data_IF_407880481116
#
_entry.id   IF_407880481116
#
_cell.length_a   1.000
_cell.length_b   1.000
_cell.length_c   1.000
_cell.angle_alpha   90.00
_cell.angle_beta   90.00
_cell.angle_gamma   90.00
#
_symmetry.space_group_name_H-M   'P 1'
#
loop_
_entity.id
_entity.type
_entity.pdbx_description
1 polymer ?
#
# COMPACT_ATOMS: atom_id res chain seq x y z
N UNK A 1 27.73 6.39 -5.65
CA UNK A 1 28.16 7.64 -4.30
C UNK A 1 27.27 8.24 -4.39
N UNK A 2 26.60 9.04 -5.46
CA UNK A 2 25.36 10.07 -5.60
C UNK A 2 24.18 9.86 -5.43
N UNK A 3 23.79 8.08 -5.26
CA UNK A 3 22.12 8.22 -4.87
C UNK A 3 22.22 8.54 -3.08
N UNK A 4 23.24 8.20 -2.53
CA UNK A 4 22.78 8.34 -0.77
C UNK A 4 23.29 10.01 -0.57
N UNK A 5 23.93 10.62 -1.23
CA UNK A 5 24.06 12.23 -1.08
C UNK A 5 22.13 13.06 -1.22
N UNK A 6 21.43 12.33 -1.44
CA UNK A 6 20.38 12.29 -1.86
C UNK A 6 19.41 12.71 -0.09
N UNK A 7 20.30 11.98 1.11
CA UNK A 7 19.41 11.82 2.44
C UNK A 7 20.21 12.89 3.14
N UNK A 8 18.93 13.44 3.57
CA UNK A 8 19.62 15.04 4.23
C UNK A 8 20.53 15.07 5.27
N UNK A 9 20.86 13.67 6.27
CA UNK A 9 21.57 12.90 7.17
C UNK A 9 22.51 12.60 7.02
N UNK A 10 22.93 12.27 5.74
CA UNK A 10 24.17 12.12 4.62
C UNK A 10 24.83 13.26 4.61
N UNK A 11 24.33 13.95 4.50
CA UNK A 11 24.54 15.70 3.72
C UNK A 11 24.95 16.23 5.41
N UNK A 12 24.13 16.60 5.85
CA UNK A 12 24.38 17.08 7.47
C UNK A 12 25.58 16.71 7.91
N UNK A 13 26.08 15.07 7.85
CA UNK A 13 27.34 14.33 8.14
C UNK A 13 28.40 14.36 7.80
N UNK A 14 28.55 14.62 6.79
CA UNK A 14 29.35 14.64 5.65
C UNK A 14 30.13 16.05 5.89
N UNK A 15 29.27 17.20 6.06
CA UNK A 15 29.19 18.59 6.28
C UNK A 15 30.24 18.86 7.51
N UNK A 16 29.57 18.44 8.64
CA UNK A 16 30.25 18.48 10.32
C UNK A 16 31.34 17.43 10.01
N UNK A 17 31.85 16.40 9.38
CA UNK A 17 33.16 15.69 9.15
C UNK A 17 33.52 16.75 8.47
N UNK A 18 33.76 17.18 7.48
CA UNK A 18 34.48 18.27 6.47
C UNK A 18 35.06 19.60 7.67
N UNK A 19 33.87 20.01 8.45
CA UNK A 19 34.42 21.16 9.17
C UNK A 19 35.61 20.97 9.90
N UNK A 20 35.23 19.23 10.55
CA UNK A 20 36.15 19.05 11.94
C UNK A 20 37.34 19.02 11.18
N UNK A 21 37.31 18.27 9.84
CA UNK A 21 38.47 17.87 9.02
C UNK A 21 39.44 19.31 8.92
N UNK A 22 39.22 20.45 8.17
CA UNK A 22 39.53 21.30 7.96
C UNK A 22 39.87 22.00 9.68
N UNK A 23 39.23 21.85 10.17
CA UNK A 23 39.84 22.89 11.79
C UNK A 23 40.77 21.67 12.16
N UNK A 24 41.04 20.79 12.26
CA UNK A 24 42.19 19.17 12.45
C UNK A 24 43.26 19.93 11.56
N UNK A 25 43.13 19.84 10.22
CA UNK A 25 44.23 20.65 9.47
C UNK A 25 44.55 21.16 9.56
N UNK A 26 44.35 22.66 10.02
CA UNK A 26 44.40 24.13 10.35
C UNK A 26 45.48 24.27 12.05
N UNK A 27 44.69 23.43 12.84
CA UNK A 27 45.32 23.27 14.15
C UNK A 27 46.85 22.50 13.54
N UNK A 28 47.01 21.45 12.94
CA UNK A 28 47.92 20.42 13.24
C UNK A 28 49.19 21.51 12.40
N UNK A 29 48.36 22.04 11.15
CA UNK A 29 49.68 23.23 10.68
C UNK A 29 49.92 24.30 11.37
N UNK A 30 49.42 24.78 12.40
CA UNK A 30 49.53 26.06 13.63
C UNK A 30 50.41 25.24 14.79
N UNK A 31 50.27 24.22 15.24
CA UNK A 31 50.70 23.25 15.90
C UNK A 31 52.65 23.22 15.31
N UNK A 32 52.15 22.37 14.37
CA UNK A 32 53.59 21.93 13.24
C UNK A 32 54.56 23.42 13.35
N UNK A 33 54.00 24.89 13.01
CA UNK A 33 54.78 25.27 12.37
C UNK A 33 55.38 26.34 13.66
N UNK A 34 54.55 26.09 15.33
CA UNK A 34 55.29 26.45 16.46
C UNK A 34 56.08 25.83 16.96
N UNK A 35 56.02 23.84 16.63
CA UNK A 35 56.71 23.19 16.97
C UNK A 35 58.41 23.62 16.44
N UNK A 36 57.89 23.73 15.00
CA UNK A 36 59.34 24.17 14.13
C UNK A 36 60.02 25.11 14.90
N UNK A 37 59.51 26.13 14.93
CA UNK A 37 59.78 27.76 15.35
C UNK A 37 60.50 27.54 16.70
N UNK A 38 60.52 26.90 17.73
CA UNK A 38 61.11 26.15 18.92
C UNK A 38 62.30 25.53 18.58
N UNK A 39 62.25 24.46 17.43
CA UNK A 39 63.15 23.51 17.48
C UNK A 39 64.40 24.75 16.86
N UNK A 40 64.10 25.81 15.66
CA UNK A 40 65.27 26.48 15.22
C UNK A 40 65.42 27.72 15.86
N UNK A 41 64.78 27.75 17.29
CA UNK A 41 65.70 28.75 18.07
C UNK A 41 66.34 28.19 18.96
N UNK A 42 66.07 26.56 19.43
CA UNK A 42 66.69 26.11 20.69
C UNK A 42 68.16 25.64 19.39
N UNK A 43 67.77 25.27 18.04
CA UNK A 43 69.04 24.63 17.42
C UNK A 43 70.20 26.01 16.68
N UNK A 44 69.34 27.78 16.92
CA UNK A 44 70.62 28.79 16.78
C UNK A 44 70.83 28.98 18.44
N UNK A 45 70.21 28.71 19.26
CA UNK A 45 70.78 28.84 20.62
C UNK A 45 72.42 28.03 20.92
N UNK A 46 71.95 26.99 20.66
CA UNK A 46 72.89 25.87 20.72
C UNK A 46 74.07 26.35 19.58
N UNK A 47 74.01 26.78 18.59
CA UNK A 47 75.13 27.25 17.73
C UNK A 47 75.70 28.48 18.04
N UNK A 48 74.97 29.57 18.86
CA UNK A 48 75.88 30.80 19.64
C UNK A 48 76.25 30.07 20.64
N UNK A 49 76.10 29.31 21.68
CA UNK A 49 76.93 28.57 22.61
C UNK A 49 78.19 28.24 22.10
N UNK A 50 78.67 27.30 21.22
CA UNK A 50 79.01 26.60 20.34
C UNK A 50 80.48 27.94 19.79
N UNK A 51 79.33 28.89 19.01
CA UNK A 51 79.98 29.93 18.68
C UNK A 51 81.13 31.19 19.59
N UNK A 52 79.98 31.12 20.70
CA UNK A 52 80.75 31.91 21.91
C UNK A 52 81.91 31.08 22.70
N UNK A 53 81.70 30.03 22.55
CA UNK A 53 83.04 29.19 23.44
C UNK A 53 84.18 28.72 22.39
N UNK A 54 83.79 28.80 21.05
CA UNK A 54 85.04 29.35 20.54
C UNK A 54 85.78 30.56 20.53
N UNK A 55 85.09 31.26 20.02
CA UNK A 55 85.36 33.10 20.07
C UNK A 55 85.65 33.68 21.21
N UNK A 56 85.49 33.23 22.66
CA UNK A 56 85.98 33.15 23.72
C UNK A 56 87.53 33.07 23.60
N UNK A 57 87.93 32.14 22.87
CA UNK A 57 89.65 32.07 23.35
C UNK A 57 90.09 31.91 21.77
N UNK A 58 89.49 31.94 20.53
CA UNK A 58 89.98 32.50 19.04
C UNK A 58 89.28 33.35 18.46
N UNK A 59 89.33 35.04 19.08
CA UNK A 59 88.91 36.08 18.55
C UNK A 59 89.13 35.91 16.91
N UNK A 60 90.23 35.98 16.91
CA UNK A 60 90.38 35.74 15.18
C UNK A 60 89.68 35.19 14.13
N UNK A 61 88.80 33.78 14.57
CA UNK A 61 88.24 32.75 14.01
C UNK A 61 86.85 33.46 13.43
N UNK A 62 86.24 35.18 13.77
CA UNK A 62 84.95 35.60 14.05
C UNK A 62 84.39 35.75 12.15
N UNK A 63 85.31 36.12 11.03
CA UNK A 63 84.83 36.02 10.04
C UNK A 63 84.92 34.41 9.20
N UNK A 64 85.40 33.66 9.42
CA UNK A 64 85.56 32.59 9.14
C UNK A 64 84.32 31.50 9.57
N UNK A 65 84.00 31.58 11.15
CA UNK A 65 83.02 30.83 11.27
C UNK A 65 81.61 31.64 10.99
N UNK A 66 81.35 32.83 10.60
CA UNK A 66 79.70 33.89 10.01
C UNK A 66 79.94 33.13 8.82
N UNK A 67 81.12 32.70 7.83
CA UNK A 67 81.00 32.66 6.68
C UNK A 67 80.62 30.97 6.59
N UNK A 68 81.02 30.11 7.68
CA UNK A 68 80.99 28.78 7.32
C UNK A 68 78.98 28.86 8.07
N UNK A 69 78.41 29.58 8.95
CA UNK A 69 77.13 29.54 9.60
C UNK A 69 76.36 29.94 8.30
N UNK A 70 76.79 31.18 7.75
CA UNK A 70 75.67 31.59 6.58
C UNK A 70 76.12 30.76 4.87
N UNK A 71 76.93 29.88 4.74
CA UNK A 71 77.20 29.13 3.49
C UNK A 71 75.66 28.67 3.09
N UNK A 72 75.74 28.74 1.85
CA UNK A 72 73.94 28.17 1.40
C UNK A 72 74.68 27.09 0.33
N UNK A 73 74.00 26.54 0.17
CA UNK A 73 74.33 24.90 -0.23
C UNK A 73 74.80 25.14 -2.02
N UNK A 74 74.82 26.25 -2.53
CA UNK A 74 75.87 26.56 -3.62
C UNK A 74 77.43 26.20 -3.28
N UNK A 75 77.92 26.35 -2.21
CA UNK A 75 79.68 26.09 -1.60
C UNK A 75 79.69 24.51 -1.25
N UNK A 76 79.06 23.85 -1.32
CA UNK A 76 79.52 22.73 -1.43
C UNK A 76 80.87 21.76 -1.69
N UNK A 77 81.46 22.84 -2.69
CA UNK A 77 82.49 21.82 -3.27
C UNK A 77 83.78 21.86 -2.71
N UNK A 78 83.92 23.10 -1.68
CA UNK A 78 85.16 23.40 -0.41
C UNK A 78 84.61 23.08 1.14
N UNK A 79 82.94 22.46 0.49
CA UNK A 79 82.63 21.82 2.22
C UNK A 79 82.63 20.53 2.63
N UNK A 80 83.39 19.42 1.30
CA UNK A 80 83.06 17.89 1.18
C UNK A 80 84.36 17.41 2.05
N UNK A 81 85.42 18.49 2.00
CA UNK A 81 87.10 18.47 2.37
C UNK A 81 86.79 18.58 4.38
N UNK A 82 85.73 19.42 4.50
CA UNK A 82 85.47 20.16 6.06
C UNK A 82 84.39 19.24 6.61
N UNK A 83 83.35 18.95 5.89
CA UNK A 83 82.35 17.99 6.19
C UNK A 83 82.78 16.54 6.73
N UNK A 84 83.75 16.00 6.02
CA UNK A 84 84.86 15.10 6.16
C UNK A 84 85.83 14.85 7.73
N UNK A 85 86.45 16.23 7.56
CA UNK A 85 87.05 16.37 8.78
C UNK A 85 86.17 16.43 10.18
N UNK A 86 85.51 17.51 10.26
CA UNK A 86 84.31 17.24 10.73
C UNK A 86 83.26 16.26 11.66
N UNK A 87 83.10 15.60 10.59
CA UNK A 87 82.41 13.80 10.28
C UNK A 87 83.39 13.46 11.39
N UNK A 88 84.66 12.60 10.79
CA UNK A 88 85.61 11.95 11.41
C UNK A 88 86.20 12.37 12.88
N UNK A 89 86.33 13.88 13.29
CA UNK A 89 86.56 14.17 14.98
C UNK A 89 84.63 13.38 15.94
N UNK A 90 83.79 13.82 15.29
CA UNK A 90 82.38 14.15 15.81
C UNK A 90 81.84 11.98 16.17
N UNK A 91 82.37 12.01 15.14
CA UNK A 91 81.99 10.05 15.06
C UNK A 91 82.99 9.34 15.85
N UNK A 92 84.19 9.97 16.61
CA UNK A 92 85.15 9.26 18.05
C UNK A 92 84.37 9.81 19.21
N UNK A 93 83.42 11.06 18.93
CA UNK A 93 82.65 11.33 20.21
C UNK A 93 81.24 10.34 20.01
N UNK A 94 81.25 9.47 19.32
CA UNK A 94 79.68 8.90 19.23
C UNK A 94 78.84 10.13 18.91
N UNK A 95 78.70 10.87 18.44
CA UNK A 95 77.58 12.24 17.71
C UNK A 95 78.41 12.01 16.01
N UNK A 96 76.96 10.99 15.58
CA UNK A 96 76.70 10.39 14.27
C UNK A 96 75.55 10.83 14.21
N UNK A 97 75.13 10.41 13.41
CA UNK A 97 73.33 10.12 12.35
C UNK A 97 72.80 8.77 12.63
N UNK A 98 73.75 7.95 14.01
CA UNK A 98 73.31 7.02 14.47
C UNK A 98 72.82 7.36 16.14
N UNK A 99 73.21 8.31 16.60
CA UNK A 99 72.81 9.08 17.77
C UNK A 99 70.96 9.02 17.88
N UNK A 100 70.72 8.62 19.14
CA UNK A 100 69.60 8.13 19.08
C UNK A 100 68.70 9.43 19.22
N UNK A 101 67.43 9.73 19.43
CA UNK A 101 66.97 11.21 19.16
C UNK A 101 66.63 11.75 20.60
N UNK A 102 67.03 11.21 21.78
CA UNK A 102 66.71 11.31 23.45
C UNK A 102 68.19 11.56 23.56
N UNK A 103 69.22 11.52 23.16
CA UNK A 103 70.65 11.90 23.58
C UNK A 103 70.95 12.94 22.95
N UNK A 104 70.46 13.55 21.89
CA UNK A 104 70.25 14.81 20.77
C UNK A 104 70.08 15.73 22.10
N UNK A 105 70.82 17.15 22.48
CA UNK A 105 70.49 18.02 23.49
C UNK A 105 69.66 18.84 22.73
N UNK A 106 69.32 18.61 21.80
CA UNK A 106 68.59 19.87 20.89
C UNK A 106 66.61 19.05 20.86
N UNK A 107 67.05 18.05 20.25
CA UNK A 107 65.97 16.97 19.96
C UNK A 107 65.09 16.76 20.76
N UNK A 108 65.77 16.12 22.12
CA UNK A 108 65.39 15.28 23.46
C UNK A 108 63.69 15.80 23.88
N UNK A 109 64.14 17.64 23.85
CA UNK A 109 63.12 17.65 24.72
C UNK A 109 62.13 18.24 23.29
N UNK A 110 62.14 18.34 22.71
CA UNK A 110 61.17 18.47 21.32
C UNK A 110 60.55 17.66 20.84
N UNK A 111 61.23 16.15 20.79
CA UNK A 111 60.66 14.93 20.31
C UNK A 111 59.68 14.48 21.24
N UNK A 112 60.19 14.37 22.40
CA UNK A 112 58.88 13.94 23.51
C UNK A 112 58.16 14.71 23.55
N UNK A 113 57.65 15.99 23.77
CA UNK A 113 56.97 17.17 23.98
C UNK A 113 55.89 17.12 22.52
N UNK A 114 56.57 16.79 21.01
CA UNK A 114 55.99 16.61 20.65
C UNK A 114 54.94 15.20 19.99
N UNK A 115 55.54 14.45 20.59
CA UNK A 115 54.96 13.24 20.36
C UNK A 115 54.33 12.93 21.35
N UNK A 116 54.03 13.70 22.81
CA UNK A 116 52.98 13.78 23.34
C UNK A 116 51.37 14.90 23.25
N UNK A 117 51.83 15.83 22.82
CA UNK A 117 51.01 17.28 22.03
C UNK A 117 50.27 16.28 20.95
N UNK A 118 50.81 15.60 19.71
CA UNK A 118 50.25 14.35 18.59
C UNK A 118 49.64 13.85 19.01
N UNK A 119 50.09 13.28 20.30
CA UNK A 119 49.06 11.76 20.51
C UNK A 119 47.57 12.87 21.26
N UNK A 120 47.87 13.36 22.11
CA UNK A 120 46.90 13.85 22.70
C UNK A 120 45.72 14.97 21.73
N UNK A 121 46.19 15.29 20.78
CA UNK A 121 45.85 16.44 19.56
C UNK A 121 44.25 14.82 18.34
N UNK A 122 45.21 13.84 18.23
CA UNK A 122 44.55 12.67 17.56
C UNK A 122 43.08 11.77 18.38
N UNK A 123 44.04 12.11 19.98
CA UNK A 123 42.82 11.20 20.50
C UNK A 123 41.86 12.24 20.62
N UNK A 124 41.85 13.67 20.81
CA UNK A 124 40.67 14.65 20.83
C UNK A 124 39.65 14.47 19.54
N UNK A 125 40.38 14.10 18.64
CA UNK A 125 39.76 14.16 17.15
C UNK A 125 39.14 12.70 16.93
N UNK A 126 39.48 11.80 17.48
CA UNK A 126 39.23 10.36 17.79
C UNK A 126 37.54 10.67 18.51
N UNK A 127 37.69 11.42 19.27
CA UNK A 127 37.09 11.61 20.94
C UNK A 127 35.54 12.08 20.15
N UNK A 128 36.14 13.39 19.37
CA UNK A 128 34.94 14.19 18.63
C UNK A 128 34.02 13.73 17.68
N UNK A 129 35.09 12.83 16.81
CA UNK A 129 34.10 11.91 16.03
C UNK A 129 33.15 10.34 16.23
N UNK A 130 33.86 10.40 17.77
CA UNK A 130 33.01 8.92 18.42
C UNK A 130 31.24 9.64 18.87
N UNK A 131 31.65 11.08 19.61
CA UNK A 131 30.53 11.69 19.76
C UNK A 131 29.84 11.74 18.42
N UNK A 132 29.74 12.25 17.57
CA UNK A 132 28.79 12.24 16.52
C UNK A 132 28.14 11.32 15.64
N UNK A 133 28.84 10.21 15.76
CA UNK A 133 28.88 8.78 15.40
C UNK A 133 27.61 8.25 16.33
N UNK A 134 27.91 8.12 17.49
CA UNK A 134 27.40 7.84 18.67
C UNK A 134 26.10 8.03 18.81
N UNK A 135 25.95 9.67 18.72
CA UNK A 135 24.54 10.43 18.58
C UNK A 135 23.48 10.21 16.82
N UNK A 136 24.30 9.69 15.75
CA UNK A 136 23.72 9.32 14.80
C UNK A 136 22.97 7.49 14.74
N UNK A 137 23.88 7.13 15.54
CA UNK A 137 23.16 5.23 15.88
C UNK A 137 22.46 5.52 16.42
N UNK A 138 22.18 6.31 17.85
CA UNK A 138 21.30 7.05 18.72
C UNK A 138 19.65 7.28 18.05
N UNK A 139 20.22 7.89 17.02
CA UNK A 139 18.82 8.31 16.25
C UNK A 139 17.99 7.22 15.72
N UNK A 140 18.94 6.77 15.01
CA UNK A 140 18.66 5.34 14.07
C UNK A 140 17.93 4.34 14.61
N UNK A 141 18.94 3.96 15.70
CA UNK A 141 17.99 3.04 16.73
C UNK A 141 16.46 3.60 17.25
N UNK A 142 16.31 4.56 17.31
CA UNK A 142 15.09 5.37 17.55
C UNK A 142 13.93 5.08 16.59
N UNK A 143 14.53 5.28 15.75
CA UNK A 143 13.65 5.00 14.26
C UNK A 143 13.71 3.51 13.98
N UNK A 144 14.17 3.04 14.37
CA UNK A 144 13.62 1.72 14.32
C UNK A 144 13.17 0.59 15.22
N UNK A 145 13.32 1.30 16.76
CA UNK A 145 12.23 1.28 17.16
C UNK A 145 11.03 1.68 17.18
N UNK A 146 10.58 2.75 16.41
CA UNK A 146 8.74 3.19 15.80
C UNK A 146 8.75 1.71 15.17
N UNK A 147 9.54 1.59 14.23
CA UNK A 147 8.98 0.56 13.18
C UNK A 147 8.97 -0.56 13.99
N UNK A 148 9.35 -1.13 15.21
CA UNK A 148 9.22 -2.47 15.71
C UNK A 148 7.79 -2.47 16.42
N UNK A 149 7.14 -1.30 17.47
CA UNK A 149 6.36 -1.27 18.08
C UNK A 149 4.91 -1.02 16.28
N UNK A 150 4.96 -0.07 15.60
CA UNK A 150 4.19 -0.16 14.61
C UNK A 150 3.84 -1.54 14.08
N UNK A 151 4.84 -2.34 13.98
CA UNK A 151 4.48 -3.70 13.48
C UNK A 151 4.17 -4.83 14.54
N UNK A 152 4.04 -4.49 15.82
CA UNK A 152 3.80 -5.17 17.13
C UNK A 152 1.97 -4.79 17.13
N UNK A 153 1.55 -3.15 16.96
CA UNK A 153 0.37 -2.95 16.67
C UNK A 153 -0.39 -3.57 15.71
N UNK A 154 0.23 -3.52 14.31
CA UNK A 154 -0.49 -4.35 13.22
C UNK A 154 -0.82 -5.49 13.23
N UNK A 155 0.29 -5.97 13.99
CA UNK A 155 -0.50 -7.65 14.47
C UNK A 155 -0.93 -7.54 15.51
N UNK A 156 -1.64 -6.65 16.20
CA UNK A 156 -2.53 -6.56 17.11
C UNK A 156 -3.77 -6.16 16.49
N UNK A 157 -3.70 -5.77 15.22
CA UNK A 157 -5.16 -5.32 14.89
C UNK A 157 -5.33 -3.88 14.69
N UNK A 158 -4.46 -3.12 14.92
CA UNK A 158 -4.41 -1.97 15.55
C UNK A 158 -3.68 -0.94 13.95
N UNK A 159 -4.65 -0.40 12.57
CA UNK A 159 -3.98 0.32 11.75
C UNK A 159 -3.82 1.62 12.11
N UNK A 160 -3.12 2.55 12.82
CA UNK A 160 -2.85 3.79 12.78
C UNK A 160 -2.32 4.18 11.86
N UNK A 161 -1.64 5.47 11.57
CA UNK A 161 -0.73 6.14 11.07
C UNK A 161 0.49 5.86 12.16
N UNK A 162 1.43 5.08 11.73
CA UNK A 162 2.33 4.94 12.88
C UNK A 162 4.00 5.95 12.63
N UNK A 163 4.08 6.61 11.75
CA UNK A 163 5.21 7.14 10.81
C UNK A 163 5.10 8.31 10.29
N UNK A 164 5.67 9.55 10.78
CA UNK A 164 5.52 10.81 10.09
C UNK A 164 5.84 10.52 9.11
N UNK A 165 5.39 10.92 7.69
CA UNK A 165 5.71 11.12 6.67
C UNK A 165 6.43 12.73 6.04
N UNK A 166 5.88 14.05 6.88
CA UNK A 166 6.61 14.61 6.20
C UNK A 166 7.95 15.48 6.12
N UNK A 167 9.22 14.56 5.48
CA UNK A 167 10.62 15.45 5.63
C UNK A 167 10.74 14.43 4.51
N UNK A 168 12.35 14.70 3.85
CA UNK A 168 12.83 13.84 2.48
C UNK A 168 13.63 13.02 2.78
N UNK A 169 13.88 11.91 2.70
CA UNK A 169 15.30 10.96 2.84
C UNK A 169 14.73 9.75 2.65
N UNK A 170 15.40 8.74 2.58
CA UNK A 170 14.94 7.41 2.23
C UNK A 170 14.35 6.34 3.54
N UNK A 171 14.13 6.60 4.95
CA UNK A 171 13.51 6.47 6.05
C UNK A 171 11.81 7.09 5.86
N UNK A 172 11.78 8.03 5.19
CA UNK A 172 10.28 8.50 4.84
C UNK A 172 9.92 7.60 3.66
N UNK A 173 10.18 7.57 2.85
CA UNK A 173 10.10 7.01 1.91
C UNK A 173 10.02 5.11 2.48
N UNK A 174 10.50 4.70 3.37
CA UNK A 174 10.15 3.86 4.07
C UNK A 174 8.46 3.63 4.79
N UNK A 175 8.58 4.92 5.34
CA UNK A 175 7.26 4.98 6.29
C UNK A 175 6.35 5.30 5.33
N UNK A 176 6.49 6.15 4.34
CA UNK A 176 5.10 6.04 3.58
C UNK A 176 4.48 4.91 2.65
N UNK A 177 5.97 4.12 2.75
CA UNK A 177 5.52 2.51 1.78
C UNK A 177 5.10 1.35 2.63
N UNK A 178 5.57 1.56 4.22
CA UNK A 178 4.88 0.91 5.23
C UNK A 178 3.70 1.47 6.01
N UNK A 179 3.45 2.38 5.81
CA UNK A 179 1.93 3.25 6.24
C UNK A 179 0.84 2.55 4.87
N UNK A 180 1.62 2.69 4.17
CA UNK A 180 0.75 2.23 2.66
C UNK A 180 0.41 1.27 2.33
N UNK A 181 1.60 -0.44 2.80
CA UNK A 181 1.35 -1.64 3.53
C UNK A 181 0.24 -1.73 4.78
N UNK A 182 0.48 -0.88 5.56
CA UNK A 182 -0.88 -1.33 6.59
C UNK A 182 -1.90 -0.62 6.12
N UNK A 183 -2.19 0.23 5.58
CA UNK A 183 -3.67 0.63 5.34
C UNK A 183 -4.26 -0.26 3.90
N UNK A 184 -3.66 -1.40 3.29
CA UNK A 184 -3.67 -2.48 2.33
C UNK A 184 -3.81 -3.29 3.09
N UNK A 185 -3.49 -3.55 3.94
CA UNK A 185 -3.58 -5.05 4.67
C UNK A 185 -4.78 -4.91 5.82
N UNK A 186 -5.42 -3.60 6.07
CA UNK A 186 -6.73 -3.16 6.69
C UNK A 186 -7.70 -3.54 6.01
N UNK A 187 -7.58 -3.02 4.27
CA UNK A 187 -8.44 -2.97 3.51
C UNK A 187 -8.75 -4.14 3.03
N UNK A 188 -7.43 -4.99 2.93
CA UNK A 188 -7.60 -6.80 2.65
C UNK A 188 -8.56 -7.57 4.07
N UNK A 189 -8.07 -7.02 4.73
CA UNK A 189 -8.86 -7.74 5.85
C UNK A 189 -10.20 -7.46 6.41
N UNK A 190 -11.06 -6.45 6.32
CA UNK A 190 -11.94 -5.93 6.34
C UNK A 190 -13.06 -6.45 5.05
N UNK A 191 -12.31 -6.30 3.97
CA UNK A 191 -12.95 -7.31 2.67
C UNK A 191 -13.32 -8.49 2.84
N UNK A 192 -12.15 -9.26 3.19
CA UNK A 192 -12.19 -10.99 4.41
C UNK A 192 -12.92 -11.17 4.98
N UNK A 193 -13.15 -10.22 5.94
CA UNK A 193 -14.47 -10.57 7.35
C UNK A 193 -15.91 -10.07 6.47
N UNK A 194 -16.11 -9.23 5.35
CA UNK A 194 -17.03 -8.95 4.91
C UNK A 194 -17.38 -10.02 3.93
N UNK A 195 -16.64 -10.95 3.51
CA UNK A 195 -16.74 -12.25 2.63
C UNK A 195 -17.15 -13.15 3.37
N UNK A 196 -16.46 -12.90 4.78
CA UNK A 196 -16.86 -14.32 5.78
C UNK A 196 -18.41 -14.11 6.15
N UNK A 197 -18.30 -13.04 6.62
CA UNK A 197 -19.88 -12.57 7.12
C UNK A 197 -21.15 -13.26 6.04
N UNK A 198 -20.50 -12.36 4.80
CA UNK A 198 -21.53 -13.18 4.17
C UNK A 198 -21.62 -14.37 3.73
N UNK A 199 -20.46 -15.25 3.58
CA UNK A 199 -20.80 -16.35 3.19
C UNK A 199 -21.87 -16.99 4.98
N UNK A 200 -21.52 -16.70 5.68
CA UNK A 200 -22.33 -17.50 6.64
C UNK A 200 -23.33 -17.10 6.91
N UNK A 201 -24.30 -16.01 6.24
CA UNK A 201 -25.65 -15.21 5.90
C UNK A 201 -26.26 -16.10 4.82
N UNK A 202 -24.97 -16.30 3.80
CA UNK A 202 -25.54 -17.26 2.59
C UNK A 202 -26.05 -18.93 3.07
N UNK A 203 -25.32 -19.35 4.04
CA UNK A 203 -25.39 -21.06 4.54
C UNK A 203 -26.57 -20.85 4.86
N UNK A 204 -26.92 -19.37 6.06
CA UNK A 204 -27.72 -19.74 6.98
C UNK A 204 -29.08 -19.72 6.30
N UNK A 205 -29.17 -18.85 5.65
CA UNK A 205 -30.45 -18.50 4.31
C UNK A 205 -30.74 -19.84 3.55
N UNK A 206 -29.73 -20.54 3.28
CA UNK A 206 -29.97 -21.92 2.16
C UNK A 206 -30.63 -22.79 2.87
N UNK A 207 -30.13 -22.73 4.66
CA UNK A 207 -30.25 -23.78 5.50
C UNK A 207 -31.63 -23.93 5.96
N UNK A 208 -32.25 -22.76 6.22
CA UNK A 208 -33.71 -22.22 6.32
C UNK A 208 -34.24 -22.79 5.30
N UNK A 209 -34.11 -22.29 3.93
CA UNK A 209 -34.96 -22.14 2.98
C UNK A 209 -35.09 -23.80 2.03
N UNK A 210 -34.08 -24.67 2.31
CA UNK A 210 -33.96 -25.44 1.86
C UNK A 210 -34.94 -26.61 3.32
N UNK A 211 -34.80 -26.55 4.05
CA UNK A 211 -35.44 -26.99 5.73
C UNK A 211 -37.01 -27.13 5.59
N UNK A 212 -37.62 -26.30 5.27
CA UNK A 212 -39.02 -26.11 4.90
C UNK A 212 -39.66 -27.12 3.83
N UNK A 213 -39.29 -26.88 2.65
CA UNK A 213 -39.54 -27.78 1.77
C UNK A 213 -39.65 -29.27 1.93
N UNK A 214 -38.23 -29.52 2.19
CA UNK A 214 -37.86 -30.91 3.15
C UNK A 214 -38.60 -31.00 3.76
N UNK A 215 -38.98 -30.71 5.04
CA UNK A 215 -39.97 -30.83 6.23
C UNK A 215 -41.08 -31.32 5.57
N UNK A 216 -41.91 -30.86 4.64
CA UNK A 216 -43.20 -31.17 3.44
C UNK A 216 -42.97 -32.07 3.20
N UNK A 217 -41.76 -32.08 2.35
CA UNK A 217 -42.02 -33.71 1.73
C UNK A 217 -41.68 -34.88 2.51
N UNK A 218 -41.28 -34.90 3.69
CA UNK A 218 -41.35 -36.16 4.46
C UNK A 218 -42.31 -36.08 5.03
N UNK A 219 -43.30 -35.41 5.38
CA UNK A 219 -44.68 -35.75 6.39
C UNK A 219 -45.55 -35.48 5.15
N UNK A 220 -45.28 -35.35 3.92
CA UNK A 220 -46.33 -35.86 2.58
C UNK A 220 -45.72 -37.47 2.25
N UNK A 221 -44.54 -37.60 2.09
CA UNK A 221 -44.24 -39.17 2.38
C UNK A 221 -44.79 -39.85 3.93
N UNK A 222 -44.48 -39.80 4.66
CA UNK A 222 -45.28 -40.24 5.72
C UNK A 222 -46.72 -40.93 5.58
N UNK A 223 -47.24 -39.49 5.74
CA UNK A 223 -48.72 -39.68 5.38
C UNK A 223 -49.36 -40.23 3.92
N UNK A 224 -48.14 -40.18 3.33
CA UNK A 224 -48.74 -41.08 1.78
C UNK A 224 -48.57 -42.81 1.94
N UNK A 225 -47.88 -43.49 2.95
CA UNK A 225 -47.53 -44.39 3.47
C UNK A 225 -48.97 -44.76 4.26
N UNK A 226 -50.07 -44.44 4.78
CA UNK A 226 -51.56 -44.69 5.13
C UNK A 226 -52.14 -45.53 3.81
N UNK A 227 -52.29 -47.28 4.08
CA UNK A 227 -52.97 -48.26 3.16
C UNK A 227 -54.26 -47.31 3.24
N UNK A 228 -55.05 -46.72 3.97
CA UNK A 228 -56.27 -46.34 3.67
C UNK A 228 -56.57 -44.76 3.15
N UNK A 229 -55.67 -44.56 2.74
CA UNK A 229 -55.63 -42.84 2.49
C UNK A 229 -56.66 -43.07 1.04
N UNK A 230 -57.31 -42.61 1.15
CA UNK A 230 -58.32 -42.15 -0.53
C UNK A 230 -57.27 -41.70 -1.47
N UNK A 231 -57.97 -42.47 -2.61
CA UNK A 231 -56.41 -41.95 -3.57
C UNK A 231 -56.63 -40.81 -4.63
N UNK A 232 -57.36 -39.98 -3.94
CA UNK A 232 -58.15 -38.37 -4.03
C UNK A 232 -56.72 -37.50 -3.47
N UNK A 233 -56.57 -37.77 -2.02
CA UNK A 233 -55.72 -37.46 -1.21
C UNK A 233 -53.75 -37.82 -1.17
N UNK A 234 -53.74 -39.26 -2.08
CA UNK A 234 -52.86 -39.41 -2.39
C UNK A 234 -52.55 -38.80 -3.42
N UNK A 235 -53.33 -38.35 -4.49
CA UNK A 235 -52.60 -37.56 -5.76
C UNK A 235 -52.21 -36.20 -5.45
N UNK A 236 -52.88 -35.95 -4.80
CA UNK A 236 -52.93 -34.57 -4.17
C UNK A 236 -51.48 -33.73 -3.55
N UNK A 237 -51.09 -34.95 -2.00
CA UNK A 237 -49.80 -35.15 -1.86
C UNK A 237 -49.02 -35.30 -2.99
N UNK A 238 -48.79 -36.22 -4.14
CA UNK A 238 -47.85 -36.41 -4.89
C UNK A 238 -47.70 -35.21 -6.23
N UNK A 239 -49.08 -34.35 -6.13
CA UNK A 239 -48.87 -33.23 -6.96
C UNK A 239 -48.36 -31.67 -5.79
N UNK A 240 -48.58 -31.79 -4.81
CA UNK A 240 -47.50 -31.05 -3.30
C UNK A 240 -46.11 -31.20 -3.44
N UNK A 241 -45.98 -32.70 -3.55
CA UNK A 241 -44.51 -32.78 -3.79
C UNK A 241 -43.77 -32.62 -4.60
N UNK A 242 -44.05 -32.82 -6.02
CA UNK A 242 -44.02 -32.13 -6.85
C UNK A 242 -43.79 -30.59 -7.48
N UNK A 243 -44.82 -29.86 -6.38
CA UNK A 243 -44.26 -28.60 -6.21
C UNK A 243 -42.84 -28.21 -5.25
N UNK A 244 -43.13 -28.79 -4.24
CA UNK A 244 -41.95 -28.75 -3.41
C UNK A 244 -40.44 -29.11 -3.99
N UNK A 245 -40.45 -30.14 -4.80
CA UNK A 245 -39.33 -30.68 -5.73
C UNK A 245 -38.77 -29.50 -6.23
N UNK A 246 -39.77 -28.98 -7.17
CA UNK A 246 -39.48 -27.92 -8.35
C UNK A 246 -39.10 -26.80 -7.51
N UNK A 247 -40.13 -26.31 -6.41
CA UNK A 247 -39.39 -25.23 -5.69
C UNK A 247 -37.93 -25.09 -4.89
N UNK A 248 -37.32 -26.64 -4.68
CA UNK A 248 -36.27 -27.06 -4.56
C UNK A 248 -34.96 -26.52 -5.36
N UNK A 249 -35.20 -27.08 -6.42
CA UNK A 249 -34.54 -27.13 -7.92
C UNK A 249 -34.13 -25.71 -8.44
N UNK A 250 -35.60 -25.01 -8.72
CA UNK A 250 -35.26 -23.36 -8.85
C UNK A 250 -34.62 -22.87 -7.74
N UNK A 251 -34.86 -23.24 -6.19
CA UNK A 251 -33.75 -22.43 -5.42
C UNK A 251 -32.45 -22.97 -5.79
N UNK A 252 -31.87 -24.24 -5.74
CA UNK A 252 -30.33 -24.49 -6.05
C UNK A 252 -29.91 -23.55 -7.33
N UNK A 253 -30.60 -23.79 -8.16
CA UNK A 253 -30.35 -23.30 -9.81
C UNK A 253 -29.93 -21.51 -9.26
N UNK A 254 -30.94 -21.19 -8.74
CA UNK A 254 -30.30 -19.38 -8.32
C UNK A 254 -29.28 -19.30 -7.58
N UNK A 255 -29.35 -20.18 -6.16
CA UNK A 255 -27.99 -19.94 -5.62
C UNK A 255 -26.87 -20.21 -6.52
N UNK A 256 -26.62 -21.26 -6.92
CA UNK A 256 -25.48 -21.42 -7.53
C UNK A 256 -25.30 -20.53 -8.97
N UNK A 257 -26.24 -19.51 -9.55
CA UNK A 257 -26.35 -18.50 -10.40
C UNK A 257 -25.58 -16.83 -9.14
N UNK A 258 -26.29 -16.61 -8.15
CA UNK A 258 -25.71 -15.90 -7.26
C UNK A 258 -24.53 -15.94 -6.99
N UNK A 259 -23.89 -17.53 -6.84
CA UNK A 259 -22.42 -17.53 -6.33
C UNK A 259 -21.34 -17.59 -6.97
N UNK A 260 -21.77 -17.63 -8.46
CA UNK A 260 -20.67 -17.58 -9.12
C UNK A 260 -20.98 -15.92 -9.68
N UNK A 261 -22.09 -15.46 -9.72
CA UNK A 261 -21.12 -13.82 -9.79
C UNK A 261 -20.95 -12.96 -8.76
N UNK A 262 -21.50 -13.27 -7.80
CA UNK A 262 -20.44 -12.90 -6.70
C UNK A 262 -19.01 -13.08 -6.45
N UNK A 263 -18.78 -14.62 -6.75
CA UNK A 263 -17.09 -15.13 -6.99
C UNK A 263 -16.43 -14.15 -7.88
N UNK A 264 -17.24 -13.79 -8.82
CA UNK A 264 -16.84 -12.98 -10.22
C UNK A 264 -15.99 -14.21 -11.22
N UNK A 265 -16.70 -15.41 -10.86
CA UNK A 265 -16.71 -16.44 -12.40
C UNK A 265 -16.89 -16.42 -13.63
N UNK A 266 -17.98 -15.43 -13.34
CA UNK A 266 -18.78 -15.09 -14.82
C UNK A 266 -17.90 -14.57 -16.07
N UNK A 267 -18.22 -15.38 -16.92
CA UNK A 267 -17.80 -14.82 -17.96
C UNK A 267 -18.65 -14.21 -18.94
N UNK A 268 -18.84 -12.83 -19.05
CA UNK A 268 -20.21 -12.22 -19.23
C UNK A 268 -19.75 -11.94 -21.04
N UNK A 269 -20.29 -12.69 -22.07
CA UNK A 269 -20.62 -12.59 -23.36
C UNK A 269 -20.83 -10.82 -23.81
N UNK A 270 -20.70 -9.86 -23.37
CA UNK A 270 -21.06 -8.61 -23.92
C UNK A 270 -20.65 -8.29 -25.44
N UNK A 271 -21.83 -8.23 -26.06
CA UNK A 271 -21.70 -8.25 -27.36
C UNK A 271 -22.94 -6.85 -28.23
N UNK A 272 -22.23 -6.32 -29.19
CA UNK A 272 -23.11 -5.29 -29.34
C UNK A 272 -25.09 -5.99 -29.79
N UNK A 273 -25.58 -6.37 -28.77
CA UNK A 273 -27.04 -6.56 -29.05
C UNK A 273 -28.09 -5.71 -28.90
N UNK A 274 -29.37 -6.01 -29.64
CA UNK A 274 -30.47 -5.20 -30.03
C UNK A 274 -31.14 -5.41 -28.48
N UNK A 275 -31.39 -4.26 -27.75
CA UNK A 275 -32.30 -4.29 -26.62
C UNK A 275 -33.73 -4.71 -26.72
N UNK A 276 -34.32 -4.52 -27.68
CA UNK A 276 -35.62 -5.17 -28.00
C UNK A 276 -35.96 -6.27 -28.36
N UNK A 277 -34.85 -6.93 -29.03
CA UNK A 277 -34.35 -8.43 -28.67
C UNK A 277 -34.53 -8.94 -27.57
N UNK A 278 -33.73 -8.38 -26.39
CA UNK A 278 -33.35 -8.73 -25.31
C UNK A 278 -34.47 -8.81 -24.50
N UNK A 279 -35.40 -8.07 -24.69
CA UNK A 279 -36.63 -7.44 -23.76
C UNK A 279 -37.46 -8.67 -24.35
N UNK A 280 -37.62 -8.59 -26.06
CA UNK A 280 -39.06 -9.93 -26.09
C UNK A 280 -38.30 -11.22 -25.73
N UNK A 281 -37.16 -11.91 -25.49
CA UNK A 281 -36.80 -12.64 -25.14
C UNK A 281 -36.91 -13.02 -23.49
N UNK A 282 -36.91 -12.06 -22.94
CA UNK A 282 -37.26 -11.76 -21.22
C UNK A 282 -39.19 -11.73 -21.45
N UNK A 283 -39.74 -11.47 -21.89
CA UNK A 283 -41.22 -11.48 -22.03
C UNK A 283 -41.92 -12.87 -22.72
N UNK A 284 -40.65 -13.77 -23.63
CA UNK A 284 -41.23 -14.91 -24.42
C UNK A 284 -42.49 -15.71 -23.19
N UNK A 285 -41.28 -15.66 -21.91
CA UNK A 285 -41.59 -16.69 -20.69
C UNK A 285 -43.45 -16.38 -20.00
N UNK A 286 -43.35 -15.05 -20.39
CA UNK A 286 -44.31 -14.39 -18.83
C UNK A 286 -45.72 -13.83 -19.52
N UNK A 287 -45.60 -13.78 -21.23
CA UNK A 287 -46.53 -13.43 -21.81
C UNK A 287 -48.12 -13.90 -21.54
N UNK A 288 -48.15 -15.47 -21.66
CA UNK A 288 -49.25 -16.20 -20.97
C UNK A 288 -49.69 -15.59 -19.61
N UNK A 289 -49.07 -15.12 -18.84
CA UNK A 289 -49.05 -15.13 -17.06
C UNK A 289 -49.70 -13.44 -17.23
N UNK A 290 -49.30 -12.66 -18.10
CA UNK A 290 -50.08 -11.29 -18.75
C UNK A 290 -51.20 -11.92 -18.97
N UNK A 291 -51.33 -12.15 -19.99
CA UNK A 291 -53.19 -12.29 -20.95
C UNK A 291 -53.94 -13.08 -19.34
N UNK A 292 -53.51 -13.94 -18.83
CA UNK A 292 -54.00 -14.59 -17.81
C UNK A 292 -54.74 -13.38 -17.07
N UNK A 293 -53.97 -12.59 -16.58
CA UNK A 293 -54.74 -11.45 -15.75
C UNK A 293 -55.03 -10.05 -16.62
N UNK A 294 -55.46 -10.01 -18.02
CA UNK A 294 -55.91 -8.92 -19.27
C UNK A 294 -55.03 -7.77 -18.93
N UNK A 295 -53.55 -8.11 -18.77
CA UNK A 295 -52.65 -7.12 -18.32
C UNK A 295 -51.84 -6.51 -19.79
N UNK A 296 -51.68 -5.02 -20.31
CA UNK A 296 -51.29 -4.49 -21.02
C UNK A 296 -49.99 -4.69 -21.07
N UNK A 297 -48.86 -4.94 -22.04
CA UNK A 297 -47.76 -5.15 -21.83
C UNK A 297 -47.17 -4.48 -23.03
N UNK A 298 -46.59 -2.81 -22.68
CA UNK A 298 -46.40 -1.68 -23.42
C UNK A 298 -44.91 -1.91 -23.97
N UNK A 299 -44.25 -2.34 -25.16
CA UNK A 299 -42.47 -2.07 -25.40
C UNK A 299 -42.25 -0.98 -26.20
N UNK A 300 -42.15 0.35 -25.78
CA UNK A 300 -41.55 1.29 -26.51
C UNK A 300 -40.11 1.68 -26.42
N UNK A 301 -39.39 0.86 -27.26
CA UNK A 301 -37.85 0.57 -27.46
C UNK A 301 -37.55 0.61 -28.97
N UNK A 302 -37.12 1.67 -29.75
CA UNK A 302 -36.90 1.34 -30.64
C UNK A 302 -35.86 0.92 -31.08
N UNK A 303 -36.05 -0.37 -32.31
CA UNK A 303 -35.15 -1.68 -32.96
C UNK A 303 -33.66 -1.02 -33.11
N UNK A 304 -33.64 0.08 -33.24
CA UNK A 304 -31.67 0.37 -33.73
C UNK A 304 -31.21 0.86 -32.61
N UNK A 305 -31.65 0.67 -31.13
CA UNK A 305 -30.79 0.66 -29.88
C UNK A 305 -30.24 -0.57 -29.40
N UNK A 306 -29.28 -0.14 -29.48
CA UNK A 306 -27.99 -1.81 -29.34
C UNK A 306 -26.69 -0.58 -28.25
N UNK A 307 -26.32 -1.92 -27.70
CA UNK A 307 -25.09 -2.09 -26.97
C UNK A 307 -24.50 -2.92 -26.29
N UNK A 308 -23.81 -2.95 -25.48
CA UNK A 308 -22.48 -4.14 -25.07
C UNK A 308 -23.45 -4.52 -24.21
N UNK A 309 -23.88 -5.76 -23.88
CA UNK A 309 -23.98 -6.51 -22.68
C UNK A 309 -24.21 -7.59 -23.28
N UNK A 310 -24.36 -9.07 -21.84
CA UNK A 310 -24.39 -9.91 -22.21
C UNK A 310 -26.28 -10.07 -22.45
N UNK A 311 -27.05 -11.03 -23.62
CA UNK A 311 -28.02 -10.79 -23.78
C UNK A 311 -28.87 -12.08 -23.34
N UNK A 312 -28.33 -13.10 -22.54
CA UNK A 312 -29.01 -14.11 -21.66
C UNK A 312 -29.10 -13.80 -20.25
N UNK A 313 -27.97 -13.04 -19.70
CA UNK A 313 -28.05 -12.58 -18.27
C UNK A 313 -29.17 -11.12 -18.50
N UNK A 314 -28.77 -10.37 -19.48
CA UNK A 314 -30.02 -8.89 -19.26
C UNK A 314 -31.15 -9.77 -19.54
N UNK A 315 -31.67 -10.51 -20.20
CA UNK A 315 -32.75 -11.15 -20.52
C UNK A 315 -33.45 -11.79 -18.93
N UNK A 316 -32.29 -12.21 -18.49
CA UNK A 316 -32.78 -13.14 -17.14
C UNK A 316 -33.30 -12.04 -16.13
N UNK A 317 -32.38 -10.61 -15.82
CA UNK A 317 -32.97 -9.52 -15.09
C UNK A 317 -33.95 -9.00 -15.34
N UNK A 318 -34.38 -8.31 -16.98
CA UNK A 318 -35.47 -7.94 -16.75
C UNK A 318 -36.63 -8.47 -17.14
N UNK A 319 -36.58 -9.99 -17.28
CA UNK A 319 -38.06 -11.15 -16.92
C UNK A 319 -37.77 -11.10 -15.28
N UNK A 320 -37.13 -11.28 -14.52
CA UNK A 320 -37.31 -10.76 -12.92
C UNK A 320 -38.48 -10.18 -12.83
N UNK A 321 -37.88 -8.86 -13.28
CA UNK A 321 -38.56 -7.46 -12.79
C UNK A 321 -39.83 -7.72 -13.71
N UNK A 322 -40.19 -7.72 -14.59
CA UNK A 322 -41.48 -7.91 -15.52
C UNK A 322 -41.89 -8.89 -14.68
N UNK A 323 -41.79 -9.79 -14.32
CA UNK A 323 -42.16 -11.35 -13.55
C UNK A 323 -42.94 -10.43 -12.46
N UNK A 324 -41.95 -9.55 -11.46
CA UNK A 324 -42.66 -8.91 -10.18
C UNK A 324 -43.67 -7.93 -10.75
N UNK A 325 -43.76 -6.82 -11.56
CA UNK A 325 -44.37 -6.34 -12.20
C UNK A 325 -45.70 -6.97 -12.47
N UNK A 326 -46.21 -7.98 -13.30
CA UNK A 326 -47.22 -8.88 -13.03
C UNK A 326 -47.86 -9.81 -12.19
N UNK A 327 -47.22 -9.71 -11.29
CA UNK A 327 -47.30 -10.77 -10.07
C UNK A 327 -48.35 -9.78 -8.91
N UNK A 328 -47.35 -8.36 -9.00
CA UNK A 328 -47.99 -7.27 -7.89
C UNK A 328 -48.72 -6.23 -8.90
N UNK A 329 -49.36 -6.24 -10.26
CA UNK A 329 -50.14 -5.82 -10.89
C UNK A 329 -51.79 -6.41 -10.93
N UNK A 330 -52.84 -5.26 -10.33
CA UNK A 330 -54.12 -6.33 -10.93
C UNK A 330 -54.26 -6.40 -12.36
N UNK A 331 -55.22 -7.31 -12.20
CA UNK A 331 -56.07 -7.66 -13.56
C UNK A 331 -56.38 -6.12 -14.44
N UNK A 332 -56.00 -6.20 -15.78
CA UNK A 332 -56.94 -5.53 -16.54
C UNK A 332 -55.53 -3.48 -16.04
N UNK A 333 -54.61 -4.43 -15.21
CA UNK A 333 -53.34 -3.33 -15.28
C UNK A 333 -52.64 -2.99 -16.65
N UNK A 334 -51.64 -2.13 -16.08
CA UNK A 334 -50.18 -1.96 -17.94
C UNK A 334 -49.17 -2.12 -16.61
N UNK A 335 -48.13 -2.55 -17.68
CA UNK A 335 -46.96 -2.52 -17.73
C UNK A 335 -46.02 -1.66 -18.99
N UNK A 336 -45.59 -0.98 -18.96
CA UNK A 336 -44.93 -0.34 -19.87
C UNK A 336 -42.76 -0.38 -19.66
N UNK A 337 -42.29 -1.09 -20.08
CA UNK A 337 -40.99 -0.84 -20.54
C UNK A 337 -40.91 0.13 -21.93
N UNK A 338 -39.77 0.78 -21.48
CA UNK A 338 -39.20 1.84 -22.50
C UNK A 338 -37.28 2.48 -22.32
N UNK A 339 -37.28 2.81 -22.61
CA UNK A 339 -35.55 3.13 -22.97
C UNK A 339 -35.39 4.84 -23.57
N UNK A 340 -34.27 5.13 -22.87
CA UNK A 340 -33.75 6.61 -22.93
C UNK A 340 -32.19 6.01 -23.09
N UNK A 341 -32.11 6.21 -24.33
CA UNK A 341 -30.46 6.66 -24.59
C UNK A 341 -29.85 8.03 -24.89
N UNK A 342 -29.06 8.24 -24.17
CA UNK A 342 -27.82 9.42 -24.48
C UNK A 342 -26.87 9.32 -24.69
N UNK A 343 -25.83 10.47 -25.34
CA UNK A 343 -24.21 9.81 -25.59
C UNK A 343 -23.53 9.16 -24.35
N UNK A 344 -23.89 9.15 -23.25
CA UNK A 344 -22.75 8.83 -21.78
C UNK A 344 -23.93 7.15 -21.20
N UNK A 345 -25.06 7.26 -21.66
CA UNK A 345 -25.86 6.12 -20.70
C UNK A 345 -26.78 5.59 -21.94
N UNK A 346 -27.53 4.64 -21.56
CA UNK A 346 -28.90 4.00 -21.63
C UNK A 346 -29.78 3.10 -20.11
N UNK A 347 -30.27 4.08 -20.33
CA UNK A 347 -31.14 3.94 -19.19
C UNK A 347 -32.68 2.87 -19.83
N UNK A 348 -33.18 2.13 -18.81
CA UNK A 348 -33.90 1.18 -19.65
C UNK A 348 -34.97 1.06 -18.30
N UNK A 349 -36.21 1.42 -18.24
CA UNK A 349 -37.43 1.99 -17.48
C UNK A 349 -38.36 0.72 -17.63
N UNK A 350 -38.78 0.10 -17.02
CA UNK A 350 -40.10 -1.01 -16.70
C UNK A 350 -40.80 -0.07 -15.34
N UNK A 351 -41.89 0.23 -16.09
CA UNK A 351 -43.03 0.45 -14.89
C UNK A 351 -44.52 0.01 -15.00
N UNK A 352 -44.76 -0.26 -13.68
CA UNK A 352 -46.32 -1.02 -13.68
C UNK A 352 -47.16 0.10 -13.02
N UNK A 353 -48.16 0.14 -12.75
CA UNK A 353 -49.75 0.88 -11.84
C UNK A 353 -50.24 -0.36 -11.10
N UNK A 354 -49.03 -1.24 -10.44
CA UNK A 354 -49.68 -2.02 -9.33
C UNK A 354 -49.75 -1.22 -7.89
N UNK A 355 -49.80 -1.95 -6.83
CA UNK A 355 -50.17 -2.12 -5.46
C UNK A 355 -48.71 -0.54 -5.24
N UNK A 356 -47.62 -0.62 -5.77
CA UNK A 356 -46.34 -0.04 -5.33
C UNK A 356 -45.77 -0.70 -4.23
N UNK A 357 -44.50 0.02 -3.45
CA UNK A 357 -44.14 -0.14 -2.63
C UNK A 357 -43.36 0.98 -1.52
N UNK A 358 -43.83 0.57 -0.33
CA UNK A 358 -43.33 1.76 0.82
C UNK A 358 -42.16 2.32 0.86
N UNK A 359 -41.53 3.29 0.92
CA UNK A 359 -40.43 4.04 0.99
C UNK A 359 -39.10 3.24 1.52
N UNK A 360 -40.10 3.20 2.79
CA UNK A 360 -38.80 2.18 3.78
C UNK A 360 -38.51 0.91 3.30
N UNK A 361 -38.84 0.01 2.44
CA UNK A 361 -38.74 -0.97 1.92
C UNK A 361 -38.25 -1.10 0.74
N UNK A 362 -37.98 0.12 -0.08
CA UNK A 362 -37.47 0.21 -1.28
C UNK A 362 -35.94 -0.21 -1.42
N UNK A 363 -35.43 -0.35 -0.14
CA UNK A 363 -33.89 -0.09 -0.75
C UNK A 363 -33.79 -1.86 0.13
N UNK A 364 -34.85 -2.81 0.49
CA UNK A 364 -34.80 -3.65 1.21
C UNK A 364 -35.61 -5.08 0.14
N UNK A 365 -36.10 -4.49 -1.19
CA UNK A 365 -36.31 -5.73 -2.10
C UNK A 365 -35.17 -6.26 -2.58
N UNK A 366 -34.58 -5.49 -2.66
CA UNK A 366 -33.27 -6.14 -3.51
C UNK A 366 -31.83 -6.98 -2.76
N UNK A 367 -32.65 -7.15 -1.17
CA UNK A 367 -31.93 -8.11 -0.31
C UNK A 367 -32.30 -9.42 -0.52
N UNK A 368 -31.58 -10.40 -0.20
CA UNK A 368 -32.28 -11.83 -0.77
C UNK A 368 -32.92 -12.13 0.50
N UNK A 369 -33.90 -13.34 -0.31
CA UNK A 369 -34.94 -14.02 0.63
C UNK A 369 -35.80 -12.85 1.62
N UNK A 370 -35.89 -11.90 0.75
CA UNK A 370 -36.78 -10.61 1.20
C UNK A 370 -38.08 -10.97 0.76
N UNK A 371 -39.17 -10.89 1.60
CA UNK A 371 -40.82 -11.08 1.14
C UNK A 371 -41.41 -9.91 1.67
N UNK A 372 -42.01 -8.75 1.07
CA UNK A 372 -43.36 -8.10 1.53
C UNK A 372 -44.06 -9.21 2.30
N UNK A 373 -44.70 -8.24 3.05
CA UNK A 373 -45.66 -9.09 4.26
C UNK A 373 -46.99 -9.11 3.76
N UNK A 374 -47.50 -8.58 2.81
CA UNK A 374 -48.61 -9.03 1.56
C UNK A 374 -47.94 -9.77 -0.04
N UNK A 375 -47.09 -10.76 0.01
CA UNK A 375 -46.28 -11.39 -0.70
C UNK A 375 -47.33 -12.08 -1.43
N UNK A 376 -48.09 -11.60 -2.40
CA UNK A 376 -49.08 -11.89 -3.59
C UNK A 376 -48.76 -14.00 -4.15
N UNK A 377 -48.02 -14.32 -3.47
CA UNK A 377 -47.49 -15.57 -3.96
C UNK A 377 -46.78 -16.00 -3.04
N UNK A 378 -46.91 -16.99 -2.25
CA UNK A 378 -46.42 -17.52 -1.25
C UNK A 378 -45.16 -18.49 -1.58
N UNK A 379 -45.41 -18.96 -2.39
CA UNK A 379 -44.36 -19.65 -3.74
C UNK A 379 -42.84 -19.30 -3.79
N UNK A 380 -42.88 -17.45 -3.45
CA UNK A 380 -42.16 -16.75 -4.62
C UNK A 380 -40.96 -17.22 -3.17
N UNK A 381 -39.58 -17.06 -3.90
CA UNK A 381 -38.76 -17.13 -2.43
C UNK A 381 -37.96 -16.08 -2.36
N UNK A 382 -38.27 -14.88 -2.80
CA UNK A 382 -37.62 -13.61 -2.90
C UNK A 382 -35.79 -13.06 -3.30
N UNK A 383 -35.72 -14.13 -4.46
CA UNK A 383 -34.07 -13.98 -4.59
C UNK A 383 -34.09 -13.16 -6.37
N UNK A 384 -35.98 -13.25 -6.76
CA UNK A 384 -35.67 -12.71 -8.31
C UNK A 384 -34.99 -11.40 -8.31
N UNK A 385 -35.20 -10.34 -7.52
CA UNK A 385 -34.64 -8.96 -7.53
C UNK A 385 -33.29 -8.85 -6.95
N UNK A 386 -32.34 -9.74 -5.72
CA UNK A 386 -31.29 -9.76 -5.51
C UNK A 386 -30.18 -10.39 -6.97
N UNK A 387 -31.18 -11.28 -7.47
CA UNK A 387 -30.11 -11.69 -8.46
C UNK A 387 -30.53 -10.99 -9.67
N UNK A 388 -31.48 -10.17 -10.13
CA UNK A 388 -31.27 -8.96 -11.44
C UNK A 388 -30.19 -7.79 -10.58
N UNK A 389 -30.26 -7.54 -9.77
CA UNK A 389 -29.17 -6.95 -8.94
C UNK A 389 -27.80 -6.88 -9.12
N UNK A 390 -27.52 -8.28 -8.97
CA UNK A 390 -26.03 -8.76 -9.17
C UNK A 390 -26.15 -8.48 -10.51
N UNK A 391 -26.79 -9.56 -11.68
CA UNK A 391 -26.26 -9.67 -12.45
C UNK A 391 -26.04 -7.75 -13.07
N UNK A 392 -26.64 -7.29 -13.33
CA UNK A 392 -26.93 -5.63 -13.67
C UNK A 392 -25.60 -4.65 -13.12
N UNK A 393 -25.04 -4.87 -11.98
CA UNK A 393 -24.07 -4.78 -10.81
C UNK A 393 -22.77 -5.14 -11.95
N UNK A 394 -22.46 -6.55 -11.83
CA UNK A 394 -21.88 -7.35 -12.45
C UNK A 394 -21.58 -6.53 -14.07
N UNK A 395 -21.89 -6.66 -14.86
CA UNK A 395 -22.31 -5.70 -16.33
C UNK A 395 -22.15 -4.47 -16.07
N UNK A 396 -21.78 -3.84 -14.99
CA UNK A 396 -21.16 -2.37 -14.65
C UNK A 396 -22.79 -1.32 -14.69
N UNK A 397 -23.53 -1.76 -14.58
CA UNK A 397 -25.24 -1.28 -14.49
C UNK A 397 -25.52 -0.95 -13.37
N UNK A 398 -26.36 0.06 -12.85
CA UNK A 398 -27.10 0.39 -11.69
C UNK A 398 -28.58 0.02 -12.21
N UNK A 399 -28.86 -0.30 -10.78
CA UNK A 399 -30.53 -0.56 -10.62
C UNK A 399 -30.89 0.16 -9.53
N UNK A 400 -32.16 0.97 -10.05
CA UNK A 400 -32.69 2.16 -8.51
C UNK A 400 -33.75 1.60 -8.78
N UNK A 401 -34.89 1.68 -7.67
CA UNK A 401 -36.52 1.73 -7.86
C UNK A 401 -37.29 2.90 -7.30
N UNK A 402 -38.52 3.34 -7.93
CA UNK A 402 -38.67 4.10 -7.92
C UNK A 402 -40.25 3.73 -7.93
N UNK A 403 -41.13 4.41 -6.31
CA UNK A 403 -42.15 3.76 -5.92
C UNK A 403 -43.10 4.78 -5.50
N UNK A 404 -44.42 4.90 -5.16
CA UNK A 404 -45.50 5.18 -4.39
C UNK A 404 -46.28 4.25 -4.23
N UNK A 405 -47.10 4.31 -2.55
CA UNK A 405 -48.03 2.91 -2.29
C UNK A 405 -49.28 2.82 -3.12
N UNK A 406 -49.91 2.44 -3.74
CA UNK A 406 -50.97 2.53 -4.34
C UNK A 406 -51.15 3.35 -6.14
N UNK A 407 -49.97 4.11 -6.54
CA UNK A 407 -49.44 4.55 -7.66
C UNK A 407 -48.68 3.25 -8.69
N UNK A 408 -47.63 2.51 -8.34
CA UNK A 408 -47.22 1.38 -8.72
C UNK A 408 -45.82 1.47 -8.93
N UNK A 409 -44.99 1.04 -9.64
CA UNK A 409 -43.56 0.84 -9.30
C UNK A 409 -42.63 0.88 -10.83
N UNK A 410 -41.94 1.55 -10.74
CA UNK A 410 -40.51 1.67 -11.73
C UNK A 410 -39.58 1.48 -11.47
N UNK A 411 -38.77 0.44 -12.04
CA UNK A 411 -37.73 -0.02 -11.70
C UNK A 411 -36.68 0.82 -13.06
N UNK A 412 -35.85 1.37 -12.76
CA UNK A 412 -35.02 2.07 -13.47
C UNK A 412 -33.65 1.17 -13.67
N UNK A 413 -33.15 0.69 -14.54
CA UNK A 413 -31.67 -0.06 -15.21
C UNK A 413 -31.06 1.31 -15.82
N UNK A 414 -29.56 1.43 -15.31
CA UNK A 414 -28.59 2.20 -16.10
C UNK A 414 -27.46 1.61 -16.43
N UNK A 415 -26.87 1.79 -17.84
CA UNK A 415 -25.62 1.49 -17.89
C UNK A 415 -25.11 2.51 -18.48
N UNK A 416 -24.02 2.65 -18.27
CA UNK A 416 -23.09 3.40 -19.03
C UNK A 416 -22.09 3.05 -20.15
N UNK A 417 -22.38 4.22 -21.09
CA UNK A 417 -21.33 4.31 -22.45
C UNK A 417 -20.39 4.43 -21.94
N UNK A 418 -19.49 3.43 -22.45
CA UNK A 418 -17.65 3.77 -22.55
C UNK A 418 -17.23 4.78 -23.76
N UNK A 419 -17.14 5.92 -23.14
CA UNK A 419 -16.80 7.02 -24.43
C UNK A 419 -15.40 6.16 -24.58
N UNK A 420 -15.20 5.64 -25.95
CA UNK A 420 -14.11 5.74 -26.82
C UNK A 420 -13.15 6.71 -26.93
#
# INVERSE_FOLDING_TARGET
MLKYFRNPEIKELTFKFSIIFILFATLTTIFIKEELNKLNKDYINQNTLIVGNILSKHPELEEEIILSLKSNEDARYNEEKNYKIGKNVLEKYSYDESLELYKNPVLKNFSIKFIYRTIIYFGLAIFIIYIIIYDKFKYFYKKAEVFTKASEEIMDGHFNKFVDENREGDFYILSSKFNLMSNRLEESLLNLKKEKIFLKNIISDISHQLKTPLSSLIMFNELMKDENMPIEDRENFLKLSDEQLKRMEWLIINLLKIGRLEAGVVEFKRENNPLYVTVNKALAGLSEKAKRKSQKVIINIDEDVYFKHDMEWTAEAISNIIKNSIEHTDNYGQIKISCEETPISLTISIKDNGEGIPEKLQNKIFERFYKGENSVNPSSIGIGLSLTKSIIESQNGSIIVESEEGKGTEFIITFLKTVI
#
